data_IF_596544158744
#
_entry.id   IF_596544158744
#
_cell.length_a   1.000
_cell.length_b   1.000
_cell.length_c   1.000
_cell.angle_alpha   90.00
_cell.angle_beta   90.00
_cell.angle_gamma   90.00
#
_symmetry.space_group_name_H-M   'P 1'
#
loop_
_entity.id
_entity.type
_entity.pdbx_description
1 polymer ?
#
# COMPACT_ATOMS: atom_id res chain seq x y z
N UNK A 1 18.17 0.33 -33.72
CA UNK A 1 19.12 1.25 -32.66
C UNK A 1 17.89 0.74 -31.27
N UNK A 2 18.92 0.16 -30.13
CA UNK A 2 17.99 -0.71 -29.18
C UNK A 2 16.68 0.76 -28.68
N UNK A 3 15.93 0.66 -28.31
CA UNK A 3 15.10 1.49 -27.15
C UNK A 3 15.42 1.43 -26.23
N UNK A 4 15.68 2.73 -25.62
CA UNK A 4 16.46 2.42 -24.00
C UNK A 4 14.78 2.84 -23.31
N UNK A 5 14.52 1.61 -22.61
CA UNK A 5 13.51 1.78 -21.51
C UNK A 5 14.74 1.50 -20.67
N UNK A 6 14.16 3.31 -20.37
CA UNK A 6 14.75 3.38 -18.93
C UNK A 6 13.74 2.83 -17.51
N UNK A 7 14.12 1.83 -17.09
CA UNK A 7 13.53 1.35 -15.64
C UNK A 7 14.17 2.49 -14.87
N UNK A 8 13.29 3.02 -14.52
CA UNK A 8 13.86 3.98 -13.07
C UNK A 8 13.50 3.01 -11.99
N UNK A 9 14.52 2.75 -11.21
CA UNK A 9 14.82 1.91 -10.45
C UNK A 9 14.19 2.82 -9.10
N UNK A 10 13.38 1.52 -8.08
CA UNK A 10 12.74 2.20 -7.24
C UNK A 10 13.45 2.87 -5.88
N UNK A 11 12.48 3.91 -5.67
CA UNK A 11 13.50 4.62 -4.37
C UNK A 11 14.55 4.02 -3.78
N UNK A 12 15.14 4.35 -3.04
CA UNK A 12 16.00 3.72 -1.90
C UNK A 12 15.20 2.86 -0.32
N UNK A 13 13.87 3.78 -0.06
CA UNK A 13 13.53 3.52 0.80
C UNK A 13 12.22 2.45 0.32
N UNK A 14 11.90 2.48 -0.55
CA UNK A 14 11.37 0.74 -1.44
C UNK A 14 12.07 0.07 -1.54
N UNK A 15 13.19 -0.03 -1.78
CA UNK A 15 13.76 -1.40 -1.76
C UNK A 15 14.29 -1.97 -0.76
N UNK A 16 14.73 -1.26 0.54
CA UNK A 16 14.55 -1.72 1.91
C UNK A 16 13.21 -2.25 2.05
N UNK A 17 12.19 -1.85 2.00
CA UNK A 17 10.99 -2.28 2.36
C UNK A 17 10.94 -3.74 1.83
N UNK A 18 11.15 -3.91 0.29
CA UNK A 18 11.14 -4.90 -0.18
C UNK A 18 12.30 -6.08 0.38
N UNK A 19 13.14 -5.65 1.00
CA UNK A 19 14.46 -6.36 1.24
C UNK A 19 13.98 -7.02 2.69
N UNK A 20 12.91 -5.96 3.62
CA UNK A 20 12.28 -6.09 4.51
C UNK A 20 11.46 -7.25 4.62
N UNK A 21 10.46 -7.42 3.43
CA UNK A 21 9.65 -8.32 3.01
C UNK A 21 10.60 -9.80 2.62
N UNK A 22 11.54 -9.98 2.04
CA UNK A 22 11.68 -11.00 1.54
C UNK A 22 12.72 -11.61 3.06
N UNK A 23 13.12 -10.95 4.34
CA UNK A 23 13.75 -11.62 5.31
C UNK A 23 12.70 -12.15 6.26
N UNK A 24 11.72 -10.86 6.55
CA UNK A 24 10.44 -11.46 7.20
C UNK A 24 9.45 -12.15 6.33
N UNK A 25 9.34 -12.51 5.34
CA UNK A 25 8.24 -13.53 4.79
C UNK A 25 9.26 -14.03 3.54
N UNK A 26 10.12 -14.89 3.73
CA UNK A 26 10.88 -15.40 2.57
C UNK A 26 9.93 -16.95 1.94
N UNK A 27 8.77 -17.18 2.13
CA UNK A 27 8.05 -18.29 1.64
C UNK A 27 7.15 -17.62 0.42
N UNK A 28 7.02 -15.86 1.04
CA UNK A 28 6.02 -14.91 0.11
C UNK A 28 6.46 -14.11 -0.59
N UNK A 29 6.66 -14.92 -2.19
CA UNK A 29 7.23 -13.86 -2.93
C UNK A 29 6.56 -12.84 -3.61
N UNK A 30 5.29 -13.47 -3.55
CA UNK A 30 4.43 -12.78 -4.06
C UNK A 30 3.83 -11.10 -3.22
N UNK A 31 3.88 -11.35 -2.12
CA UNK A 31 4.47 -9.91 -1.41
C UNK A 31 4.64 -8.96 -1.58
N UNK A 32 6.57 -9.83 -2.08
CA UNK A 32 7.37 -8.98 -1.95
C UNK A 32 7.48 -8.16 -3.25
N UNK A 33 6.60 -8.94 -4.75
CA UNK A 33 6.57 -8.21 -5.85
C UNK A 33 5.76 -7.30 -5.60
N UNK A 34 4.63 -7.32 -4.60
CA UNK A 34 3.47 -6.62 -4.48
C UNK A 34 3.66 -5.07 -3.89
N UNK A 35 5.01 -5.25 -3.36
CA UNK A 35 5.46 -3.35 -2.35
C UNK A 35 6.02 -2.80 -3.44
N UNK A 36 6.73 -3.11 -4.14
CA UNK A 36 6.96 -1.73 -5.48
C UNK A 36 5.55 -1.59 -6.19
N UNK A 37 4.53 -2.09 -6.54
CA UNK A 37 3.45 -1.75 -7.49
C UNK A 37 2.63 -0.74 -6.46
N UNK A 38 2.45 -1.64 -4.90
CA UNK A 38 2.07 -1.01 -4.09
C UNK A 38 2.10 0.40 -3.76
N UNK A 39 3.24 0.85 -3.62
CA UNK A 39 3.83 2.21 -4.25
C UNK A 39 4.16 3.34 -5.18
N UNK A 40 3.91 2.58 -6.33
CA UNK A 40 4.35 3.24 -7.14
C UNK A 40 4.02 4.64 -7.47
N UNK A 41 2.78 4.97 -7.13
CA UNK A 41 1.91 6.45 -7.03
C UNK A 41 2.32 7.23 -6.51
N UNK A 42 3.06 6.75 -5.18
CA UNK A 42 3.37 7.38 -3.94
C UNK A 42 4.63 8.22 -4.51
N UNK A 43 4.47 10.05 -4.29
CA UNK A 43 5.99 10.58 -4.56
C UNK A 43 7.07 10.04 -4.02
N UNK A 44 7.87 10.03 -4.58
CA UNK A 44 9.42 9.89 -3.59
C UNK A 44 9.41 10.50 -2.49
N UNK A 45 9.43 11.52 -2.11
CA UNK A 45 9.50 12.41 -1.00
C UNK A 45 8.56 12.04 0.23
N UNK A 46 7.17 11.32 0.11
CA UNK A 46 6.79 10.76 0.60
C UNK A 46 6.69 9.75 1.18
N UNK A 47 7.57 8.95 0.32
CA UNK A 47 7.94 7.59 1.00
C UNK A 47 8.99 7.78 1.85
N UNK A 48 10.17 9.02 1.70
CA UNK A 48 11.19 8.88 2.12
C UNK A 48 11.19 9.62 3.56
N UNK A 49 10.13 9.98 3.42
CA UNK A 49 9.67 10.85 4.71
C UNK A 49 9.13 9.50 5.61
N UNK A 50 9.29 8.65 5.33
CA UNK A 50 8.28 7.62 6.28
C UNK A 50 9.19 6.32 6.85
N UNK A 51 9.19 5.64 7.51
CA UNK A 51 10.02 4.69 8.24
C UNK A 51 9.52 3.34 7.38
N UNK A 52 10.89 2.48 7.01
CA UNK A 52 10.70 1.50 6.28
C UNK A 52 9.80 0.48 7.06
N UNK A 53 9.96 0.23 7.90
CA UNK A 53 9.04 -0.48 9.03
C UNK A 53 7.32 -0.33 8.74
N UNK A 54 7.31 0.93 8.74
CA UNK A 54 5.69 1.75 8.87
C UNK A 54 4.96 1.10 7.65
N UNK A 55 6.37 1.46 6.75
CA UNK A 55 5.68 1.56 4.89
C UNK A 55 5.53 -0.18 4.84
N UNK A 56 6.29 -1.18 5.57
CA UNK A 56 6.38 -2.76 5.23
C UNK A 56 4.70 -3.04 5.52
N UNK A 57 4.66 -2.51 6.95
CA UNK A 57 3.07 -3.20 7.78
C UNK A 57 1.91 -2.64 7.14
N UNK A 58 1.86 -1.59 6.80
CA UNK A 58 0.86 -0.53 5.85
C UNK A 58 0.38 -1.95 4.92
N UNK A 59 1.70 -1.98 4.20
CA UNK A 59 1.79 -2.69 2.74
C UNK A 59 1.08 -4.16 2.78
N UNK A 60 1.94 -4.62 4.10
CA UNK A 60 1.49 -5.76 4.65
C UNK A 60 -0.54 -5.92 5.23
N UNK A 61 -0.83 -5.24 5.77
CA UNK A 61 -1.98 -5.10 6.28
C UNK A 61 -3.05 -5.02 5.18
N UNK A 62 -2.89 -3.90 3.85
CA UNK A 62 -3.78 -3.64 3.10
C UNK A 62 -3.45 -5.49 2.22
N UNK A 63 -2.13 -6.27 2.07
CA UNK A 63 -1.99 -7.14 0.92
C UNK A 63 -2.90 -8.11 1.62
N UNK A 64 -2.92 -8.48 3.39
CA UNK A 64 -3.75 -9.42 3.79
C UNK A 64 -5.41 -9.24 3.30
N UNK A 65 -5.52 -8.18 3.56
CA UNK A 65 -6.95 -7.57 3.52
C UNK A 65 -7.45 -7.76 1.73
N UNK A 66 -6.45 -7.76 0.82
CA UNK A 66 -7.17 -8.16 -0.16
C UNK A 66 -7.23 -9.58 -0.69
N UNK A 67 -6.17 -10.09 0.10
CA UNK A 67 -5.41 -11.74 -0.44
C UNK A 67 -6.76 -12.60 -0.94
N UNK A 68 -7.44 -12.64 -0.15
CA UNK A 68 -8.33 -13.21 -1.22
C UNK A 68 -9.55 -12.43 -1.39
N UNK A 69 -10.20 -12.36 -2.38
CA UNK A 69 -11.50 -11.38 -3.03
C UNK A 69 -11.98 -12.12 -3.97
N UNK A 70 -13.45 -12.35 -3.92
CA UNK A 70 -14.10 -12.68 -4.77
C UNK A 70 -14.75 -11.31 -6.10
N UNK A 71 -14.20 -11.94 -7.25
CA UNK A 71 -14.45 -11.32 -8.29
C UNK A 71 -16.09 -10.22 -7.80
N UNK A 72 -15.30 -8.93 -7.97
CA UNK A 72 -16.75 -8.13 -8.16
C UNK A 72 -16.56 -7.92 -6.04
N UNK A 73 -16.49 -8.05 -5.66
CA UNK A 73 -16.32 -7.58 -4.17
C UNK A 73 -16.03 -6.99 -3.87
N UNK A 74 -16.01 -6.14 -3.03
CA UNK A 74 -15.49 -4.49 -2.16
C UNK A 74 -15.06 -5.20 -1.14
N UNK A 75 -13.97 -5.03 -0.35
CA UNK A 75 -13.54 -5.21 1.17
C UNK A 75 -12.94 -3.14 1.51
N UNK A 76 -13.58 -3.71 2.33
CA UNK A 76 -13.71 -2.01 3.28
C UNK A 76 -13.17 -2.46 4.77
N UNK A 77 -11.95 -1.92 4.83
CA UNK A 77 -11.34 -1.94 6.73
C UNK A 77 -11.24 -0.85 7.07
N UNK A 78 -11.84 -0.33 8.12
CA UNK A 78 -11.73 1.23 9.29
C UNK A 78 -10.96 0.39 10.36
N UNK A 79 -9.73 1.36 10.27
CA UNK A 79 -9.13 1.43 11.51
C UNK A 79 -8.30 2.23 12.13
N UNK A 80 -8.12 2.17 13.22
CA UNK A 80 -7.28 3.02 13.54
C UNK A 80 -5.63 2.62 14.44
N UNK A 81 -5.11 2.40 13.41
CA UNK A 81 -4.00 1.45 13.59
C UNK A 81 -3.30 1.91 15.10
N UNK A 82 -2.79 1.13 15.80
CA UNK A 82 -1.98 0.96 16.59
C UNK A 82 -0.74 0.18 16.46
N UNK A 83 0.68 0.99 17.04
CA UNK A 83 1.76 0.93 16.92
C UNK A 83 2.09 -1.09 17.50
N UNK A 84 1.59 -1.55 18.52
CA UNK A 84 2.03 -2.62 19.44
C UNK A 84 1.22 -4.09 18.39
N UNK A 85 -0.14 -3.53 18.40
CA UNK A 85 -1.19 -4.41 17.62
C UNK A 85 -0.88 -4.49 16.45
N UNK A 86 -0.83 -3.32 15.51
CA UNK A 86 -0.72 -3.48 14.07
C UNK A 86 0.61 -3.38 13.35
N UNK A 87 1.28 -2.74 14.21
CA UNK A 87 2.87 -2.86 13.37
C UNK A 87 3.52 -1.49 12.85
N UNK A 88 2.15 -0.54 12.80
CA UNK A 88 2.36 0.69 12.75
C UNK A 88 1.04 1.68 12.89
N UNK A 89 1.30 3.12 12.66
CA UNK A 89 0.49 4.09 13.67
C UNK A 89 0.06 4.70 12.71
N UNK A 90 -1.27 5.96 12.79
CA UNK A 90 -1.48 6.78 12.23
C UNK A 90 -2.41 7.37 13.02
N UNK A 91 -2.03 9.19 13.16
CA UNK A 91 -2.97 10.27 13.87
C UNK A 91 -4.47 9.72 13.52
N UNK A 92 -4.84 9.54 12.64
CA UNK A 92 -6.05 9.37 12.02
C UNK A 92 -6.43 7.76 11.41
N UNK A 93 -7.75 7.47 11.57
CA UNK A 93 -8.57 6.41 11.19
C UNK A 93 -7.96 6.56 9.49
N UNK A 94 -7.87 5.02 9.51
CA UNK A 94 -7.05 4.36 7.98
C UNK A 94 -8.54 3.88 7.46
N UNK A 95 -9.08 4.12 6.22
CA UNK A 95 -10.10 3.02 5.34
C UNK A 95 -8.66 2.25 4.00
N UNK A 96 -9.24 1.35 4.43
CA UNK A 96 -8.15 0.46 3.68
C UNK A 96 -9.81 -0.04 2.65
N UNK A 97 -9.36 -0.15 1.49
CA UNK A 97 -10.06 -0.40 -0.07
C UNK A 97 -9.75 -1.09 -0.69
N UNK A 98 -10.38 -2.66 -1.53
CA UNK A 98 -9.84 -3.54 -2.09
C UNK A 98 -11.17 -3.24 -2.88
N UNK A 99 -10.98 -3.04 -4.20
CA UNK A 99 -12.10 -3.17 -5.15
C UNK A 99 -11.80 -3.39 -6.57
N UNK A 100 -13.01 -3.83 -7.30
CA UNK A 100 -12.12 -3.95 -8.94
C UNK A 100 -12.06 -1.98 -9.67
N UNK A 101 -10.99 -1.74 -9.93
CA UNK A 101 -10.72 -0.68 -10.71
C UNK A 101 -11.86 0.13 -11.64
N UNK A 102 -12.16 1.44 -11.67
CA UNK A 102 -13.85 2.30 -11.69
C UNK A 102 -13.20 3.50 -12.27
N UNK A 103 -13.52 3.78 -13.55
CA UNK A 103 -13.06 5.33 -13.50
C UNK A 103 -13.49 6.40 -12.48
N UNK A 104 -13.07 7.33 -12.31
CA UNK A 104 -13.16 8.20 -11.10
C UNK A 104 -13.73 7.74 -9.89
N UNK A 105 -12.76 6.22 -9.19
CA UNK A 105 -12.82 5.65 -8.01
C UNK A 105 -12.53 6.69 -6.84
N UNK A 106 -11.13 7.33 -7.19
CA UNK A 106 -10.61 7.62 -5.79
C UNK A 106 -11.49 8.89 -6.01
N UNK A 107 -11.39 9.87 -6.96
CA UNK A 107 -12.43 11.29 -6.92
C UNK A 107 -13.72 11.04 -6.49
N UNK A 108 -14.43 9.80 -6.85
CA UNK A 108 -15.63 9.39 -5.79
C UNK A 108 -15.98 9.18 -4.36
N UNK A 109 -14.65 8.28 -4.23
CA UNK A 109 -14.02 8.53 -2.87
C UNK A 109 -13.69 9.38 -1.83
N UNK A 110 -13.09 10.10 -2.44
CA UNK A 110 -12.83 11.27 -1.99
C UNK A 110 -13.74 12.55 -1.99
N UNK A 111 -15.01 12.29 -2.68
CA UNK A 111 -16.28 12.94 -2.45
C UNK A 111 -16.95 12.37 -1.13
N UNK A 112 -17.47 11.42 -1.11
CA UNK A 112 -18.16 10.63 -0.25
C UNK A 112 -17.24 11.16 0.92
N UNK A 113 -16.31 10.51 1.03
CA UNK A 113 -15.66 10.83 2.89
C UNK A 113 -15.61 12.57 2.94
N UNK A 114 -15.64 13.12 2.38
CA UNK A 114 -15.39 14.94 2.42
C UNK A 114 -17.11 15.42 2.75
N UNK A 115 -18.22 14.63 2.12
CA UNK A 115 -19.35 14.51 2.19
C UNK A 115 -19.93 14.61 3.89
N UNK A 116 -19.03 13.67 4.24
CA UNK A 116 -19.77 12.77 5.57
C UNK A 116 -18.70 12.66 6.51
N UNK A 117 -17.38 13.46 6.44
CA UNK A 117 -16.38 13.74 7.37
C UNK A 117 -16.73 14.91 8.21
N UNK A 118 -16.83 15.29 9.09
CA UNK A 118 -17.14 16.08 10.26
C UNK A 118 -15.48 16.75 10.53
#
# INVERSE_FOLDING_TARGET
MAEHVIEVAPAPTIRWVADLATQRRPQDPVFSQFLPAYYRELPEFDVDDRRADDLYAVALAHYMAGRVRRPGETIVTVTSPDRELDGWYSERTVALIVTDDAPFLVDTIRIVLERHMV
#
